data_IF_209096874391
#
_entry.id   IF_209096874391
#
_cell.length_a   1.000
_cell.length_b   1.000
_cell.length_c   1.000
_cell.angle_alpha   90.00
_cell.angle_beta   90.00
_cell.angle_gamma   90.00
#
_symmetry.space_group_name_H-M   'P 1'
#
loop_
_entity.id
_entity.type
_entity.pdbx_description
1 polymer ?
#
# COMPACT_ATOMS: atom_id res chain seq x y z
N UNK A 1 1.17 -4.88 30.98
CA UNK A 1 0.17 -5.45 29.96
C UNK A 1 0.24 -3.66 28.79
N UNK A 2 1.22 -3.69 28.16
CA UNK A 2 1.03 -2.74 26.88
C UNK A 2 0.02 -2.81 26.11
N UNK A 3 -1.34 -1.89 26.45
CA UNK A 3 -2.26 -1.95 25.26
C UNK A 3 -1.41 -2.04 23.86
N UNK A 4 -1.86 -2.58 23.16
CA UNK A 4 -1.42 -2.40 21.54
C UNK A 4 -1.67 -1.53 21.22
N UNK A 5 -1.09 0.08 20.03
CA UNK A 5 -1.32 1.40 19.85
C UNK A 5 -2.32 0.72 18.64
N UNK A 6 -3.68 1.61 19.00
CA UNK A 6 -4.73 1.91 17.61
C UNK A 6 -4.45 2.40 16.39
N UNK A 7 -3.19 2.10 16.24
CA UNK A 7 -2.75 2.53 14.31
C UNK A 7 -3.52 1.53 13.51
N UNK A 8 -4.29 2.06 12.21
CA UNK A 8 -4.31 2.23 10.75
C UNK A 8 -3.28 0.91 10.50
N UNK A 9 -3.04 0.06 10.04
CA UNK A 9 -4.46 -0.99 9.55
C UNK A 9 -3.99 -1.53 11.09
N UNK A 10 -5.42 -1.62 11.94
CA UNK A 10 -5.54 -2.31 13.28
C UNK A 10 -5.98 -3.33 12.44
N UNK A 11 -5.67 -4.96 13.04
CA UNK A 11 -5.90 -6.45 12.28
C UNK A 11 -6.77 -6.96 13.32
N UNK A 12 -8.27 -6.10 13.45
CA UNK A 12 -9.26 -6.24 13.67
C UNK A 12 -10.02 -6.04 13.27
N UNK A 13 -11.33 -7.36 13.08
CA UNK A 13 -12.93 -6.82 12.23
C UNK A 13 -13.68 -5.48 13.32
N UNK A 14 -14.23 -4.81 12.33
CA UNK A 14 -15.20 -4.02 12.98
C UNK A 14 -15.81 -4.71 13.78
N UNK A 15 -16.00 -4.53 15.09
CA UNK A 15 -17.30 -4.74 16.04
C UNK A 15 -18.58 -4.30 15.57
N UNK A 16 -18.51 -3.23 14.83
CA UNK A 16 -19.88 -2.81 14.96
C UNK A 16 -20.46 -3.21 13.42
N UNK A 17 -21.63 -3.26 14.28
CA UNK A 17 -23.02 -3.84 13.41
C UNK A 17 -23.29 -2.71 12.11
N UNK A 18 -23.12 -1.58 12.10
CA UNK A 18 -23.09 -0.89 10.88
C UNK A 18 -22.31 -1.38 9.46
N UNK A 19 -21.28 -1.47 9.98
CA UNK A 19 -20.15 -2.16 8.71
C UNK A 19 -20.25 -3.34 8.39
N UNK A 20 -21.36 -4.30 9.39
CA UNK A 20 -21.46 -5.49 8.53
C UNK A 20 -23.15 -5.26 7.79
N UNK A 21 -23.69 -4.63 8.00
CA UNK A 21 -25.08 -4.18 7.35
C UNK A 21 -24.35 -3.35 5.97
N UNK A 22 -23.88 -2.92 5.72
CA UNK A 22 -23.09 -2.34 4.74
C UNK A 22 -22.58 -3.12 4.22
N UNK A 23 -21.86 -4.02 4.44
CA UNK A 23 -21.36 -5.32 3.88
C UNK A 23 -22.14 -6.37 3.10
N UNK A 24 -23.28 -6.45 3.54
CA UNK A 24 -24.37 -7.33 3.35
C UNK A 24 -25.43 -6.04 1.87
N UNK A 25 -25.72 -5.07 2.49
CA UNK A 25 -26.09 -4.22 1.59
C UNK A 25 -25.26 -3.75 -0.12
N UNK A 26 -23.75 -4.31 0.36
CA UNK A 26 -22.80 -4.67 -1.08
C UNK A 26 -22.80 -6.09 -1.26
N UNK A 27 -23.91 -6.94 -1.09
CA UNK A 27 -23.70 -8.32 -1.63
C UNK A 27 -22.57 -9.34 -0.77
N UNK A 28 -21.88 -9.03 -0.02
CA UNK A 28 -20.60 -9.65 0.73
C UNK A 28 -21.23 -9.91 1.86
N UNK A 29 -21.05 -11.27 1.94
CA UNK A 29 -21.23 -12.31 3.46
C UNK A 29 -19.67 -12.69 4.12
N UNK A 30 -20.01 -12.18 5.09
CA UNK A 30 -18.53 -12.68 6.37
C UNK A 30 -18.93 -13.65 6.69
N UNK A 31 -18.70 -14.66 6.91
CA UNK A 31 -18.73 -15.75 7.53
C UNK A 31 -17.92 -16.05 8.75
N UNK A 32 -18.21 -16.72 9.87
CA UNK A 32 -17.96 -16.82 11.40
C UNK A 32 -16.17 -16.89 11.61
N UNK A 33 -15.79 -17.55 9.95
CA UNK A 33 -14.03 -18.29 9.93
C UNK A 33 -13.61 -16.89 9.06
N UNK A 34 -14.17 -15.53 9.01
CA UNK A 34 -13.50 -14.29 8.32
C UNK A 34 -12.39 -13.96 9.30
N UNK A 35 -11.07 -13.77 8.53
CA UNK A 35 -9.89 -13.52 9.15
C UNK A 35 -10.17 -11.93 8.31
N UNK A 36 -9.29 -10.89 9.96
CA UNK A 36 -9.03 -10.05 8.29
C UNK A 36 -7.37 -9.85 7.60
N UNK A 37 -7.42 -9.68 6.36
CA UNK A 37 -6.47 -9.77 5.71
C UNK A 37 -5.31 -8.79 5.91
N UNK A 38 -4.01 -9.03 6.62
CA UNK A 38 -2.82 -8.24 6.78
C UNK A 38 -2.40 -7.79 5.40
N UNK A 39 -2.11 -6.14 5.09
CA UNK A 39 -1.45 -5.91 4.04
C UNK A 39 -0.07 -6.21 4.05
N UNK A 40 0.86 -6.13 4.67
CA UNK A 40 1.98 -7.22 5.01
C UNK A 40 1.89 -8.47 4.27
N UNK A 41 0.70 -9.15 4.14
CA UNK A 41 0.93 -10.79 3.56
C UNK A 41 0.31 -10.83 2.56
N UNK A 42 0.26 -9.46 1.42
CA UNK A 42 -0.11 -9.43 -0.01
C UNK A 42 1.29 -9.47 -0.70
N UNK A 43 0.84 -10.13 -1.70
CA UNK A 43 2.00 -10.76 -2.90
C UNK A 43 3.17 -9.81 -2.98
N UNK A 44 3.11 -8.19 -2.88
CA UNK A 44 4.06 -7.37 -3.26
C UNK A 44 5.16 -6.93 -1.81
N UNK A 45 4.20 -7.22 -0.48
CA UNK A 45 4.82 -7.24 0.40
C UNK A 45 5.64 -8.66 1.46
N UNK A 46 4.93 -9.70 1.24
CA UNK A 46 5.57 -11.27 1.59
C UNK A 46 6.30 -11.13 1.23
N UNK A 47 6.51 -11.47 0.15
CA UNK A 47 8.01 -12.15 -0.85
C UNK A 47 9.38 -11.46 -0.09
N UNK A 48 9.57 -10.26 0.64
CA UNK A 48 10.59 -9.69 0.91
C UNK A 48 10.89 -10.28 2.39
N UNK A 49 10.07 -10.68 3.09
CA UNK A 49 10.19 -10.58 4.82
C UNK A 49 9.67 -12.17 4.91
N UNK A 50 8.72 -13.02 3.98
CA UNK A 50 8.55 -14.39 4.67
C UNK A 50 9.17 -15.50 3.76
N UNK A 51 10.17 -16.38 4.57
CA UNK A 51 11.27 -17.45 4.06
C UNK A 51 10.24 -18.38 3.17
N UNK A 52 9.29 -18.80 3.64
CA UNK A 52 8.48 -19.68 2.91
C UNK A 52 8.14 -19.26 1.30
N UNK A 53 7.73 -17.46 1.09
CA UNK A 53 7.61 -17.07 -0.19
C UNK A 53 8.68 -16.50 -1.23
N UNK A 54 9.60 -16.08 -0.16
CA UNK A 54 10.78 -15.40 -0.48
C UNK A 54 11.42 -16.59 -1.56
N UNK A 55 11.89 -16.61 -3.14
CA UNK A 55 12.83 -17.29 -3.78
C UNK A 55 13.56 -16.67 -4.64
N UNK A 56 14.55 -16.98 -5.20
CA UNK A 56 15.18 -15.88 -6.56
C UNK A 56 14.35 -15.34 -7.95
N UNK A 57 12.93 -16.49 -7.73
CA UNK A 57 12.36 -16.25 -9.40
C UNK A 57 11.08 -15.20 -8.25
N UNK A 58 10.85 -15.10 -7.42
CA UNK A 58 10.13 -13.90 -6.81
C UNK A 58 10.79 -12.88 -6.54
N UNK A 59 11.60 -12.85 -6.60
CA UNK A 59 12.54 -11.77 -6.61
C UNK A 59 13.27 -11.45 -7.75
N UNK A 60 12.83 -12.21 -9.22
CA UNK A 60 13.29 -11.24 -10.37
C UNK A 60 12.02 -10.99 -11.04
N UNK A 61 10.72 -11.07 -10.45
CA UNK A 61 9.71 -10.57 -11.19
C UNK A 61 9.60 -8.46 -10.34
N UNK A 62 10.40 -8.93 -9.31
CA UNK A 62 10.66 -7.17 -8.44
C UNK A 62 11.78 -6.91 -9.42
N UNK A 63 12.75 -7.24 -9.47
CA UNK A 63 13.87 -6.72 -10.18
C UNK A 63 13.75 -6.33 -11.68
N UNK A 64 12.64 -7.02 -12.56
CA UNK A 64 12.12 -6.29 -14.07
C UNK A 64 11.36 -5.12 -13.54
N UNK A 65 10.88 -4.89 -12.44
CA UNK A 65 10.25 -3.76 -12.25
C UNK A 65 11.53 -2.88 -12.00
N UNK A 66 12.24 -2.83 -11.05
CA UNK A 66 13.23 -1.86 -10.30
C UNK A 66 14.58 -1.23 -11.32
N UNK A 67 15.14 -2.15 -11.64
CA UNK A 67 16.99 -2.06 -11.80
C UNK A 67 17.30 -2.09 -13.40
N UNK A 68 16.67 -3.25 -13.99
CA UNK A 68 17.12 -2.72 -15.51
C UNK A 68 16.09 -3.22 -16.74
N UNK A 69 15.73 -2.12 -17.10
CA UNK A 69 14.23 -1.87 -17.94
C UNK A 69 14.96 -2.45 -19.38
N UNK A 70 14.62 -3.97 -19.40
CA UNK A 70 15.36 -4.36 -20.65
C UNK A 70 14.03 -4.38 -21.98
N UNK A 71 14.33 -3.51 -22.72
CA UNK A 71 13.34 -3.38 -23.50
C UNK A 71 12.97 -4.95 -24.30
N UNK A 72 11.85 -5.64 -24.20
CA UNK A 72 11.11 -6.03 -25.28
C UNK A 72 10.83 -5.87 -26.32
N UNK A 73 11.84 -7.07 -27.62
CA UNK A 73 11.40 -7.25 -28.77
C UNK A 73 10.20 -8.25 -29.35
N UNK A 74 9.20 -7.07 -29.50
CA UNK A 74 8.08 -7.84 -29.96
C UNK A 74 7.37 -6.56 -31.00
N UNK A 75 6.87 -7.65 -32.16
CA UNK A 75 6.24 -7.01 -33.32
C UNK A 75 4.95 -5.66 -32.59
N UNK A 76 5.23 -4.60 -33.09
CA UNK A 76 4.13 -3.61 -32.42
C UNK A 76 4.39 -3.18 -30.98
N UNK A 77 5.22 -3.40 -30.35
CA UNK A 77 6.30 -2.86 -28.96
C UNK A 77 7.76 -1.86 -29.61
N UNK A 78 7.47 -0.40 -29.78
CA UNK A 78 8.73 0.03 -30.80
C UNK A 78 9.34 0.75 -29.05
N UNK A 79 10.49 1.07 -29.61
CA UNK A 79 11.09 2.16 -28.14
C UNK A 79 10.38 3.56 -27.89
N UNK A 80 9.35 4.27 -28.20
CA UNK A 80 8.52 5.38 -27.98
C UNK A 80 7.54 5.10 -27.03
N UNK A 81 6.89 3.30 -27.41
CA UNK A 81 6.26 2.38 -26.33
C UNK A 81 6.83 2.34 -24.92
N UNK A 82 7.57 1.79 -25.20
CA UNK A 82 8.81 1.65 -23.98
C UNK A 82 9.36 2.87 -23.73
N UNK A 83 9.42 4.00 -23.80
CA UNK A 83 10.00 5.45 -23.29
C UNK A 83 8.36 5.87 -22.86
N UNK A 84 7.26 5.59 -23.44
CA UNK A 84 6.11 6.32 -22.72
C UNK A 84 5.48 5.76 -21.52
N UNK A 85 5.60 3.76 -21.58
CA UNK A 85 5.28 3.16 -20.41
C UNK A 85 6.28 3.50 -19.11
N UNK A 86 7.26 3.54 -19.54
CA UNK A 86 8.22 3.91 -18.00
C UNK A 86 8.21 5.69 -17.88
N UNK A 87 8.13 6.45 -18.65
CA UNK A 87 8.27 7.71 -18.07
C UNK A 87 6.52 8.05 -17.46
N UNK A 88 5.68 7.60 -17.54
CA UNK A 88 4.22 7.54 -16.59
C UNK A 88 4.35 6.93 -15.27
N UNK A 89 5.67 5.77 -14.78
CA UNK A 89 6.11 5.91 -13.60
C UNK A 89 7.00 7.08 -12.80
N UNK A 90 7.36 7.91 -13.56
CA UNK A 90 8.15 9.04 -12.84
C UNK A 90 8.49 9.53 -11.43
N UNK A 91 6.88 10.11 -11.50
CA UNK A 91 6.40 10.52 -10.26
C UNK A 91 6.38 10.08 -9.13
N UNK A 92 5.81 8.37 -9.26
CA UNK A 92 5.27 7.45 -7.99
C UNK A 92 6.75 7.07 -7.69
N UNK A 93 7.80 6.51 -8.59
CA UNK A 93 9.02 6.20 -8.49
C UNK A 93 9.79 7.38 -7.86
N UNK A 94 9.60 8.42 -7.98
CA UNK A 94 10.40 9.53 -7.02
C UNK A 94 9.98 9.52 -5.88
N UNK A 95 8.44 9.45 -5.42
CA UNK A 95 8.02 9.73 -4.08
C UNK A 95 8.71 7.86 -3.34
N UNK A 96 7.80 7.26 -4.30
CA UNK A 96 8.05 5.72 -3.75
C UNK A 96 9.53 5.76 -3.17
N UNK A 97 10.55 5.92 -4.14
CA UNK A 97 11.94 6.01 -3.72
C UNK A 97 12.73 6.70 -2.38
N UNK A 98 12.13 7.90 -2.30
CA UNK A 98 12.16 8.94 -1.21
C UNK A 98 13.04 8.34 0.11
N UNK A 99 12.37 7.50 0.34
CA UNK A 99 13.03 6.74 2.20
C UNK A 99 13.20 5.24 2.15
N UNK A 100 13.89 4.86 0.57
CA UNK A 100 14.12 3.35 0.15
C UNK A 100 14.90 3.13 1.18
N UNK A 101 16.01 3.51 1.33
CA UNK A 101 17.36 3.37 1.76
C UNK A 101 17.03 3.07 3.49
N UNK A 102 15.50 3.64 3.92
CA UNK A 102 15.31 3.23 5.40
C UNK A 102 14.14 1.96 5.13
N UNK A 103 14.05 1.51 3.91
CA UNK A 103 12.96 0.14 3.46
C UNK A 103 11.76 0.04 3.35
N UNK A 104 11.60 1.91 3.13
CA UNK A 104 9.99 2.03 3.00
C UNK A 104 10.10 3.03 1.71
N UNK A 105 8.42 2.32 1.33
CA UNK A 105 7.77 2.92 0.04
C UNK A 105 6.51 3.84 -0.18
N UNK A 106 7.35 4.73 0.17
CA UNK A 106 6.09 6.12 0.19
C UNK A 106 4.85 5.89 -0.70
N UNK A 107 3.35 6.31 -0.03
CA UNK A 107 2.75 6.36 -1.53
C UNK A 107 2.18 4.95 -2.06
N UNK A 108 2.91 3.83 -1.51
CA UNK A 108 2.69 2.46 -2.11
C UNK A 108 2.25 1.84 -0.95
N UNK A 109 2.92 1.40 -0.21
CA UNK A 109 3.11 0.32 0.93
C UNK A 109 3.65 0.82 1.93
N UNK A 110 3.71 1.87 2.15
CA UNK A 110 4.35 3.06 3.49
C UNK A 110 3.63 4.07 3.50
N UNK A 111 2.62 4.66 4.28
CA UNK A 111 2.53 6.52 4.49
C UNK A 111 3.87 7.44 3.92
N UNK A 112 3.62 8.53 3.24
CA UNK A 112 4.07 9.10 2.69
C UNK A 112 4.75 10.51 4.02
N UNK A 113 5.79 10.79 4.23
CA UNK A 113 5.83 11.21 5.48
C UNK A 113 5.70 13.07 4.56
N UNK A 114 5.19 13.50 5.31
CA UNK A 114 4.95 15.03 5.26
C UNK A 114 5.76 16.18 5.26
N UNK A 115 5.77 16.80 3.52
CA UNK A 115 7.11 17.71 3.76
C UNK A 115 7.58 18.73 4.30
N UNK A 116 6.27 19.62 5.26
CA UNK A 116 6.24 20.38 5.91
C UNK A 116 5.88 19.94 7.49
N UNK A 117 6.39 20.82 8.43
CA UNK A 117 5.75 20.53 9.78
C UNK A 117 3.95 21.01 10.14
N UNK A 118 3.51 19.96 10.47
CA UNK A 118 1.98 20.59 11.03
C UNK A 118 2.29 21.91 11.10
N UNK A 119 0.78 22.84 10.90
CA UNK A 119 0.83 23.79 11.18
C UNK A 119 0.69 24.26 13.06
N UNK A 120 2.23 25.10 13.61
CA UNK A 120 1.70 25.65 14.24
C UNK A 120 0.86 25.54 15.49
N UNK A 121 -0.41 26.82 14.69
CA UNK A 121 -1.46 27.04 15.00
C UNK A 121 -2.39 25.80 14.97
N UNK A 122 -2.85 25.25 15.78
CA UNK A 122 -3.71 24.45 16.01
C UNK A 122 -5.44 25.20 16.36
N UNK A 123 -6.42 24.45 15.62
CA UNK A 123 -7.92 25.05 15.82
C UNK A 123 -8.69 23.87 16.65
N UNK A 124 -9.13 24.43 17.42
CA UNK A 124 -10.57 23.77 18.55
C UNK A 124 -10.62 22.79 17.30
N UNK A 125 -11.61 21.81 17.84
CA UNK A 125 -12.43 20.41 17.24
C UNK A 125 -13.54 21.14 17.60
N UNK A 126 -14.73 21.64 17.39
CA UNK A 126 -15.86 21.89 18.23
C UNK A 126 -16.18 20.56 18.66
N UNK A 127 -16.72 20.14 16.81
CA UNK A 127 -17.51 18.66 17.01
C UNK A 127 -16.84 17.81 16.22
N UNK A 128 -15.69 16.80 16.63
CA UNK A 128 -15.16 15.69 15.87
C UNK A 128 -15.84 15.00 14.64
N UNK A 129 -17.54 14.73 14.75
CA UNK A 129 -18.28 14.14 14.28
C UNK A 129 -18.54 14.85 12.60
N UNK A 130 -18.65 16.28 13.21
CA UNK A 130 -18.99 16.87 11.95
C UNK A 130 -17.70 16.67 10.49
N UNK A 131 -16.39 16.78 11.14
CA UNK A 131 -15.33 16.52 10.61
C UNK A 131 -14.90 15.29 9.19
N UNK A 132 -15.85 14.71 9.58
CA UNK A 132 -15.66 12.90 9.48
C UNK A 132 -16.51 12.48 8.06
N UNK A 133 -17.06 13.19 7.72
CA UNK A 133 -18.31 13.06 6.27
C UNK A 133 -17.65 13.15 5.09
#
# INVERSE_FOLDING_TARGET
MSQAPDHYPANRPPEDEARRDADLAAGIEVGPEFERFDQRDDIFSRAFWDDAVRSDESMEFFRGHGHTIKPRRADGFTQRDFALRNAAWSVADDYADRNRANGLREGFQDPQEARYPPAEQRMTVDNPGAMTA
#
